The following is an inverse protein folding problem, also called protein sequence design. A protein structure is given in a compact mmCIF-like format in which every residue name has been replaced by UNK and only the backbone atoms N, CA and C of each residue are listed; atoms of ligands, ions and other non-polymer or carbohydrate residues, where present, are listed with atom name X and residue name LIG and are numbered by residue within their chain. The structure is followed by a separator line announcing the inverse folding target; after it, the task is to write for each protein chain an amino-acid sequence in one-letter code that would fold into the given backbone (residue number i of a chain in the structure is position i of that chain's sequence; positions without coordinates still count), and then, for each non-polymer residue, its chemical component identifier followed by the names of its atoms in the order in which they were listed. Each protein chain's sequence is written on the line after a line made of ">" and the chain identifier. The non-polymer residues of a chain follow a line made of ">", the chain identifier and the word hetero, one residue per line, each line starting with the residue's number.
data_IF_092341564681
#
_entry.id   IF_092341564681
#
_cell.length_a   1.000
_cell.length_b   1.000
_cell.length_c   1.000
_cell.angle_alpha   90.00
_cell.angle_beta   90.00
_cell.angle_gamma   90.00
#
_symmetry.space_group_name_H-M   'P 1'
#
loop_
_entity.id
_entity.type
_entity.pdbx_description
1 polymer ?
#
# COMPACT_ATOMS: atom_id res chain seq x y z
N UNK A 1 -0.83 -18.55 -15.67
CA UNK A 1 -0.25 -18.16 -14.00
C UNK A 1 0.81 -16.85 -14.31
N UNK A 2 0.62 -15.55 -15.36
CA UNK A 2 1.12 -14.75 -15.63
C UNK A 2 0.38 -13.24 -15.21
N UNK A 3 -0.63 -13.05 -15.59
CA UNK A 3 -1.41 -12.04 -15.14
C UNK A 3 -1.84 -11.70 -14.10
N UNK A 4 -2.17 -13.00 -12.68
CA UNK A 4 -2.29 -12.21 -11.27
C UNK A 4 -0.75 -11.32 -11.00
N UNK A 5 0.10 -12.31 -11.37
CA UNK A 5 1.64 -11.66 -10.74
C UNK A 5 1.77 -10.09 -11.18
N UNK A 6 1.46 -9.72 -12.42
CA UNK A 6 1.70 -8.49 -12.90
C UNK A 6 0.67 -7.45 -12.60
N UNK A 7 -0.85 -7.84 -11.78
CA UNK A 7 -1.60 -7.10 -11.38
C UNK A 7 -1.24 -6.63 -10.10
N UNK A 8 -0.67 -7.71 -9.11
CA UNK A 8 -0.42 -7.64 -7.74
C UNK A 8 1.18 -6.64 -7.73
N UNK A 9 1.76 -6.79 -8.72
CA UNK A 9 3.32 -6.21 -8.28
C UNK A 9 2.77 -4.53 -8.49
N UNK A 10 1.68 -3.95 -9.62
CA UNK A 10 1.29 -3.24 -9.91
C UNK A 10 1.41 -2.10 -9.08
N UNK A 11 -0.03 -3.13 -8.23
CA UNK A 11 -0.37 -2.21 -7.10
C UNK A 11 0.29 -1.88 -5.98
N UNK A 12 1.41 -2.86 -5.47
CA UNK A 12 2.23 -3.04 -4.22
C UNK A 12 3.12 -1.50 -5.08
N UNK A 13 3.73 -1.01 -6.57
CA UNK A 13 4.90 -0.18 -6.29
C UNK A 13 3.70 0.71 -6.47
N UNK A 14 2.59 1.25 -6.88
CA UNK A 14 1.41 2.57 -6.82
C UNK A 14 2.11 2.85 -5.01
N UNK A 15 1.57 2.07 -3.90
CA UNK A 15 1.65 2.69 -2.63
C UNK A 15 3.13 3.09 -2.55
N UNK A 16 3.97 2.18 -2.90
CA UNK A 16 5.50 2.44 -2.91
C UNK A 16 5.68 3.88 -3.59
N UNK A 17 5.24 4.17 -4.31
CA UNK A 17 5.49 5.49 -5.15
C UNK A 17 5.00 7.14 -4.04
N UNK A 18 3.43 6.45 -3.61
CA UNK A 18 2.45 7.20 -3.12
C UNK A 18 3.75 7.81 -1.17
N UNK A 19 4.27 6.82 -0.51
CA UNK A 19 4.75 6.77 0.52
C UNK A 19 5.12 5.43 0.56
N UNK A 20 6.61 5.62 0.72
CA UNK A 20 7.62 4.39 1.10
C UNK A 20 7.83 3.84 2.35
N UNK A 21 7.25 4.59 3.54
CA UNK A 21 7.13 4.43 4.93
C UNK A 21 5.74 4.04 5.21
N UNK A 22 4.58 4.32 4.95
CA UNK A 22 3.70 4.25 5.06
C UNK A 22 2.93 2.86 4.06
N UNK A 23 3.18 2.81 3.11
CA UNK A 23 3.07 2.09 2.17
C UNK A 23 2.49 0.17 3.16
N UNK A 24 3.21 -0.06 3.94
CA UNK A 24 2.76 -1.43 4.78
C UNK A 24 1.18 -1.03 4.96
N UNK A 25 1.17 0.23 5.85
CA UNK A 25 -0.16 0.17 6.32
C UNK A 25 -0.98 0.86 5.55
N UNK A 26 -1.29 1.21 4.93
CA UNK A 26 -1.68 1.34 3.13
C UNK A 26 -2.40 0.02 2.51
N UNK A 27 -0.72 -0.62 2.03
CA UNK A 27 -1.29 -1.44 1.54
C UNK A 27 -2.46 -2.92 2.89
N UNK A 28 -2.20 -2.44 3.74
CA UNK A 28 -2.95 -3.39 4.85
C UNK A 28 -4.56 -2.76 4.76
N UNK A 29 -4.87 -1.62 4.87
CA UNK A 29 -5.82 -1.00 4.93
C UNK A 29 -7.06 -1.26 3.87
N UNK A 30 -6.36 -1.12 2.73
CA UNK A 30 -7.03 -1.65 1.28
C UNK A 30 -6.97 -2.99 0.82
N UNK A 31 -6.25 -3.96 1.65
CA UNK A 31 -6.42 -4.92 1.62
C UNK A 31 -7.84 -5.70 2.51
N UNK A 32 -8.14 -5.40 3.06
CA UNK A 32 -9.09 -5.56 4.23
C UNK A 32 -10.67 -4.46 3.68
N UNK A 33 -10.26 -3.91 2.72
CA UNK A 33 -11.40 -3.24 2.11
C UNK A 33 -11.92 -4.23 0.32
N UNK A 34 -10.52 -4.65 -0.16
CA UNK A 34 -11.17 -5.79 -0.66
C UNK A 34 -11.43 -6.95 -0.51
N UNK A 35 -11.23 -7.53 0.83
CA UNK A 35 -11.87 -8.93 1.56
C UNK A 35 -13.14 -8.35 1.88
N UNK A 36 -13.62 -7.24 1.80
CA UNK A 36 -14.90 -7.16 2.32
C UNK A 36 -15.74 -6.69 0.92
N UNK A 37 -15.14 -6.44 -0.32
CA UNK A 37 -15.86 -6.11 -1.23
C UNK A 37 -16.04 -7.47 -2.00
N UNK A 38 -15.45 -8.50 -1.69
CA UNK A 38 -15.03 -9.98 -1.99
C UNK A 38 -16.19 -10.57 -1.55
N UNK A 39 -16.87 -10.26 -0.36
CA UNK A 39 -18.05 -10.80 0.72
C UNK A 39 -19.57 -10.40 0.30
N UNK A 40 -19.42 -9.38 0.28
CA UNK A 40 -20.35 -8.52 -0.16
C UNK A 40 -20.99 -8.68 -1.87
N UNK A 41 -20.42 -8.82 -2.41
CA UNK A 41 -20.24 -8.88 -4.36
C UNK A 41 -20.86 -10.31 -4.17
N UNK A 42 -20.80 -11.41 -4.27
CA UNK A 42 -21.44 -12.74 -4.19
C UNK A 42 -23.32 -12.62 -3.34
N UNK A 43 -23.46 -11.80 -2.63
CA UNK A 43 -24.00 -11.65 -1.20
C UNK A 43 -25.28 -10.94 -2.59
N UNK A 44 -25.07 -9.57 -3.12
CA UNK A 44 -25.87 -9.01 -3.79
C UNK A 44 -26.04 -9.89 -5.40
N UNK A 45 -25.29 -10.26 -5.76
CA UNK A 45 -25.12 -11.31 -7.18
C UNK A 45 -26.13 -12.43 -6.96
N UNK A 46 -25.94 -12.93 -5.69
CA UNK A 46 -27.02 -14.45 -5.30
C UNK A 46 -28.46 -13.32 -5.18
N UNK A 47 -28.67 -12.58 -4.75
CA UNK A 47 -29.93 -12.02 -4.24
C UNK A 47 -30.80 -11.40 -5.76
N UNK A 48 -29.91 -11.04 -6.24
CA UNK A 48 -30.19 -10.73 -7.83
C UNK A 48 -30.46 -12.10 -8.84
N UNK A 49 -29.76 -13.00 -8.56
CA UNK A 49 -29.99 -14.41 -9.34
C UNK A 49 -31.00 -15.45 -9.14
N UNK A 50 -31.42 -15.24 -7.75
CA UNK A 50 -31.88 -16.22 -6.90
C UNK A 50 -33.96 -16.74 -7.90
N UNK A 51 -34.17 -15.77 -8.56
CA UNK A 51 -35.35 -16.35 -9.55
C UNK A 51 -35.31 -16.46 -10.61
N UNK A 52 -34.05 -17.03 -11.41
CA UNK A 52 -33.66 -17.70 -12.70
C UNK A 52 -32.76 -17.03 -13.35
N UNK A 53 -31.27 -17.49 -13.37
CA UNK A 53 -30.20 -17.05 -14.46
C UNK A 53 -30.87 -16.84 -15.78
N UNK A 54 -30.82 -15.72 -16.23
CA UNK A 54 -31.07 -15.73 -17.38
C UNK A 54 -30.43 -14.63 -17.89
N UNK A 55 -29.83 -14.19 -19.38
CA UNK A 55 -28.97 -13.57 -19.70
C UNK A 55 -29.47 -11.93 -19.52
N UNK A 56 -30.81 -12.11 -19.28
CA UNK A 56 -31.11 -10.57 -19.10
C UNK A 56 -30.28 -9.94 -17.71
N UNK A 57 -30.63 -10.49 -16.66
CA UNK A 57 -30.00 -10.45 -15.12
C UNK A 57 -28.14 -10.51 -15.32
N UNK A 58 -27.95 -11.39 -15.85
CA UNK A 58 -26.19 -11.11 -16.17
C UNK A 58 -26.20 -9.71 -17.16
N UNK A 59 -26.81 -9.24 -18.00
CA UNK A 59 -26.84 -7.65 -18.08
C UNK A 59 -27.16 -6.52 -17.73
N UNK A 60 -27.53 -6.80 -16.31
CA UNK A 60 -27.96 -5.87 -15.24
C UNK A 60 -26.50 -5.61 -14.30
N UNK A 61 -26.21 -6.94 -13.88
CA UNK A 61 -25.39 -7.28 -13.36
C UNK A 61 -24.02 -5.94 -13.89
N UNK A 62 -23.92 -6.59 -15.02
CA UNK A 62 -22.88 -5.66 -15.88
C UNK A 62 -22.40 -4.41 -16.23
N UNK A 63 -24.08 -4.21 -16.48
CA UNK A 63 -24.75 -2.70 -16.38
C UNK A 63 -23.93 -1.93 -14.86
N UNK A 64 -24.31 -3.05 -14.13
CA UNK A 64 -23.95 -2.44 -12.41
C UNK A 64 -22.65 -2.46 -12.12
N UNK A 65 -21.90 -3.29 -12.41
CA UNK A 65 -20.47 -2.95 -12.50
C UNK A 65 -19.93 -1.83 -13.29
N UNK A 66 -20.33 -1.44 -14.79
CA UNK A 66 -20.05 -0.53 -15.29
C UNK A 66 -20.03 0.92 -14.70
N UNK A 67 -21.38 1.06 -14.49
CA UNK A 67 -21.80 2.16 -13.25
C UNK A 67 -21.00 2.43 -11.87
N UNK A 68 -20.55 1.64 -11.05
CA UNK A 68 -19.47 1.16 -10.21
C UNK A 68 -18.32 1.68 -10.15
N UNK A 69 -18.02 1.38 -11.96
CA UNK A 69 -16.21 1.39 -11.91
C UNK A 69 -16.23 2.72 -12.36
N UNK A 70 -17.60 3.87 -12.85
CA UNK A 70 -17.37 5.00 -13.00
C UNK A 70 -17.42 6.14 -11.93
N UNK A 71 -18.18 5.37 -11.32
CA UNK A 71 -18.94 5.72 -9.97
C UNK A 71 -17.41 6.23 -9.28
N UNK A 72 -16.71 5.04 -8.99
CA UNK A 72 -15.32 5.12 -8.29
C UNK A 72 -14.25 5.52 -8.81
N UNK A 73 -14.25 6.23 -10.57
CA UNK A 73 -13.56 6.84 -10.99
C UNK A 73 -13.48 8.56 -10.62
N UNK A 74 -15.15 8.87 -11.04
CA UNK A 74 -15.09 10.27 -10.43
C UNK A 74 -15.34 10.43 -9.08
N UNK A 75 -15.52 9.38 -8.05
CA UNK A 75 -14.83 9.86 -7.01
C UNK A 75 -13.50 9.71 -6.64
N UNK A 76 -12.34 8.70 -7.23
CA UNK A 76 -11.25 9.10 -7.33
C UNK A 76 -10.48 10.55 -7.89
N UNK A 77 -11.38 11.37 -9.19
CA UNK A 77 -10.95 12.55 -9.88
C UNK A 77 -11.18 13.99 -8.98
N UNK A 78 -12.36 13.07 -7.99
CA UNK A 78 -12.86 14.42 -6.91
C UNK A 78 -11.64 14.48 -6.02
N UNK A 79 -11.34 13.50 -5.18
CA UNK A 79 -10.54 13.40 -4.23
C UNK A 79 -9.05 12.70 -4.23
N UNK A 80 -8.82 12.42 -5.19
CA UNK A 80 -7.61 12.35 -5.44
C UNK A 80 -6.87 13.99 -5.35
N UNK A 81 -5.30 13.80 -4.52
CA UNK A 81 -4.87 15.09 -5.07
C UNK A 81 -3.00 14.20 -5.04
N UNK A 82 -1.97 15.10 -5.42
CA UNK A 82 -1.28 14.51 -6.39
C UNK A 82 -0.11 15.36 -5.53
N UNK A 83 -0.49 16.05 -4.70
CA UNK A 83 0.66 17.13 -4.10
C UNK A 83 1.33 15.95 -3.05
N UNK A 84 2.36 16.32 -2.73
CA UNK A 84 3.34 15.63 -1.77
C UNK A 84 2.98 16.22 -0.48
N UNK A 85 2.82 14.87 0.63
CA UNK A 85 2.11 15.42 1.86
C UNK A 85 2.74 15.73 2.87
N UNK A 86 2.67 16.79 3.78
CA UNK A 86 3.56 17.29 4.47
C UNK A 86 4.01 16.43 5.55
N UNK A 87 3.48 15.33 6.06
CA UNK A 87 3.98 14.37 7.14
C UNK A 87 5.25 13.36 6.48
N UNK A 88 5.67 13.46 4.99
CA UNK A 88 6.39 12.42 4.56
C UNK A 88 7.86 13.78 5.06
N UNK A 89 7.93 14.72 4.77
CA UNK A 89 9.42 15.82 5.56
C UNK A 89 9.47 15.50 6.90
N UNK A 90 8.52 15.26 7.36
CA UNK A 90 8.75 15.41 9.11
C UNK A 90 9.19 13.77 9.29
N UNK A 91 9.07 12.65 9.14
CA UNK A 91 9.49 11.63 8.86
C UNK A 91 10.59 11.46 8.25
N UNK A 92 11.07 12.06 7.20
CA UNK A 92 12.54 11.60 6.57
C UNK A 92 13.29 12.19 7.68
N UNK A 93 13.32 13.97 8.07
CA UNK A 93 13.39 14.26 8.75
C UNK A 93 14.24 13.60 10.25
N UNK A 94 13.04 12.75 10.89
CA UNK A 94 13.45 11.80 12.10
C UNK A 94 14.41 10.92 11.88
N UNK A 95 13.84 10.26 10.58
CA UNK A 95 14.88 9.05 10.35
C UNK A 95 16.56 9.41 10.01
N UNK A 96 16.98 10.67 9.67
CA UNK A 96 17.75 11.51 9.21
C UNK A 96 18.52 11.78 10.85
N UNK A 97 17.60 12.21 11.45
CA UNK A 97 18.49 12.51 13.14
C UNK A 97 18.71 10.89 13.67
N UNK A 98 17.82 10.14 13.79
CA UNK A 98 18.03 8.70 14.40
C UNK A 98 19.42 8.11 13.59
N UNK A 99 19.52 7.83 12.33
CA UNK A 99 20.73 7.77 11.63
C UNK A 99 21.52 8.10 11.89
N UNK A 100 22.17 9.35 11.48
CA UNK A 100 23.17 10.22 12.23
C UNK A 100 23.88 9.62 14.04
N UNK A 101 22.70 9.72 14.87
CA UNK A 101 22.64 9.10 16.25
C UNK A 101 23.22 8.17 16.44
N UNK A 102 23.09 7.16 15.57
CA UNK A 102 23.38 5.65 15.29
C UNK A 102 24.55 5.47 14.89
N UNK A 103 25.11 5.86 13.93
CA UNK A 103 26.48 6.22 13.43
C UNK A 103 27.05 6.83 14.05
N UNK A 104 27.29 7.90 15.02
CA UNK A 104 27.71 8.51 16.01
C UNK A 104 28.19 7.35 17.11
N UNK A 105 27.17 6.21 17.40
CA UNK A 105 27.47 5.34 18.51
C UNK A 105 28.25 4.44 17.72
N UNK A 106 28.38 3.75 16.60
CA UNK A 106 29.35 2.73 15.97
C UNK A 106 30.36 3.35 15.74
N UNK A 107 30.79 4.76 14.93
CA UNK A 107 31.98 5.08 15.09
C UNK A 107 32.65 5.22 16.29
N UNK A 108 32.11 5.51 17.52
CA UNK A 108 32.83 6.05 18.63
C UNK A 108 32.97 4.37 19.38
N UNK A 109 32.40 3.02 18.84
CA UNK A 109 32.92 1.82 19.06
C UNK A 109 33.59 1.21 18.09
N UNK A 110 33.73 1.82 17.59
CA UNK A 110 35.07 1.48 16.37
C UNK A 110 36.83 1.89 16.50
N UNK A 111 36.00 3.51 17.09
CA UNK A 111 37.46 3.94 17.79
C UNK A 111 37.72 3.28 19.01
N UNK A 112 37.18 3.06 19.99
CA UNK A 112 37.75 2.60 20.83
C UNK A 112 38.17 1.11 20.97
N UNK A 113 37.77 0.40 20.28
CA UNK A 113 38.09 -1.02 19.51
C UNK A 113 39.54 -1.11 19.21
N UNK A 114 39.59 0.40 17.85
CA UNK A 114 40.89 0.40 17.48
C UNK A 114 42.21 0.99 18.23
N UNK A 115 41.45 1.55 19.41
CA UNK A 115 42.76 1.62 20.51
C UNK A 115 43.11 0.84 21.06
N UNK A 116 42.26 -0.23 21.63
CA UNK A 116 42.23 -1.57 22.44
C UNK A 116 43.06 -2.19 21.80
N UNK A 117 43.30 -2.32 20.17
CA UNK A 117 44.25 -3.65 19.71
C UNK A 117 45.51 -2.97 19.40
N UNK A 118 45.49 -1.64 19.80
CA UNK A 118 47.06 -0.94 19.41
C UNK A 118 47.82 -1.37 20.92
N UNK A 119 47.05 -1.01 22.26
CA UNK A 119 47.80 -1.37 23.52
C UNK A 119 48.17 -2.57 23.40
N UNK A 120 47.32 -3.76 23.05
CA UNK A 120 47.68 -5.10 22.90
C UNK A 120 48.57 -5.78 22.54
N UNK A 121 49.09 -4.59 21.06
CA UNK A 121 50.36 -5.43 20.17
C UNK A 121 51.59 -4.59 20.69
N UNK A 122 51.68 -3.85 21.84
CA UNK A 122 52.84 -3.01 22.53
C UNK A 122 52.78 -4.43 23.50
#
# INVERSE_FOLDING_TARGET
>A
MTAGGLWYCSYMISYLDISPEYAGSLIGISSTLSGLTGFITPMIVGALTDKKPTFGQWRIIFAMTIVLLIASAIVYQLFATADKQNWEDECHAKRSSRYRSYLRHIFRIRTKETEKDLEKNE
#
